data_IF_212084829182
#
_entry.id   IF_212084829182
#
_cell.length_a   1.000
_cell.length_b   1.000
_cell.length_c   1.000
_cell.angle_alpha   90.00
_cell.angle_beta   90.00
_cell.angle_gamma   90.00
#
_symmetry.space_group_name_H-M   'P 1'
#
loop_
_entity.id
_entity.type
_entity.pdbx_description
1 polymer ?
#
# COMPACT_ATOMS: atom_id res chain seq x y z
N UNK A 1 -51.80 58.47 34.53
CA UNK A 1 -51.03 58.52 33.17
C UNK A 1 -49.68 57.23 33.47
N UNK A 2 -49.88 56.06 33.05
CA UNK A 2 -48.92 55.03 32.65
C UNK A 2 -47.93 54.67 32.25
N UNK A 3 -46.49 55.34 32.52
CA UNK A 3 -45.99 54.87 31.93
C UNK A 3 -45.47 53.12 31.76
N UNK A 4 -45.75 52.43 30.96
CA UNK A 4 -45.26 51.10 31.02
C UNK A 4 -43.39 51.09 30.21
N UNK A 5 -42.72 50.55 31.04
CA UNK A 5 -41.08 50.01 31.39
C UNK A 5 -41.16 48.79 30.43
N UNK A 6 -40.79 48.97 28.90
CA UNK A 6 -40.12 47.56 27.96
C UNK A 6 -38.96 47.08 28.44
N UNK A 7 -38.83 46.30 29.23
CA UNK A 7 -37.13 45.99 29.44
C UNK A 7 -36.37 45.46 27.83
N UNK A 8 -35.18 46.12 27.63
CA UNK A 8 -33.99 46.19 26.85
C UNK A 8 -33.69 44.56 27.02
N UNK A 9 -34.08 43.42 26.16
CA UNK A 9 -32.87 42.35 26.06
C UNK A 9 -31.83 42.64 25.48
N UNK A 10 -30.68 42.61 26.14
CA UNK A 10 -29.47 42.39 25.81
C UNK A 10 -29.61 41.09 25.24
N UNK A 11 -29.62 40.87 23.85
CA UNK A 11 -29.20 39.88 23.23
C UNK A 11 -27.46 39.63 23.13
N UNK A 12 -26.55 39.01 24.38
CA UNK A 12 -25.40 38.66 23.94
C UNK A 12 -24.97 38.02 22.99
N UNK A 13 -24.63 38.33 21.85
CA UNK A 13 -24.02 37.25 20.93
C UNK A 13 -22.87 36.67 21.09
N UNK A 14 -23.13 35.02 21.54
CA UNK A 14 -21.95 34.06 21.82
C UNK A 14 -21.16 34.16 20.38
N UNK A 15 -20.33 34.60 20.08
CA UNK A 15 -19.19 34.38 19.10
C UNK A 15 -18.71 32.93 19.10
N UNK A 16 -19.19 31.84 18.58
CA UNK A 16 -18.32 30.66 18.67
C UNK A 16 -17.52 30.56 17.83
N UNK A 17 -16.27 31.26 18.29
CA UNK A 17 -14.41 31.01 17.33
C UNK A 17 -14.40 29.56 17.10
N UNK A 18 -15.10 28.64 16.00
CA UNK A 18 -14.33 27.86 15.75
C UNK A 18 -12.99 27.37 15.17
N UNK A 19 -12.23 27.19 15.92
CA UNK A 19 -10.85 26.52 16.19
C UNK A 19 -10.79 25.37 14.78
N UNK A 20 -10.60 25.61 13.79
CA UNK A 20 -10.28 24.51 13.40
C UNK A 20 -9.15 24.23 13.77
N UNK A 21 -9.09 22.47 14.04
CA UNK A 21 -8.02 21.52 14.26
C UNK A 21 -7.32 21.41 13.02
N UNK A 22 -6.47 22.30 12.39
CA UNK A 22 -5.43 21.74 11.51
C UNK A 22 -4.82 20.25 11.78
N UNK A 23 -5.16 19.67 11.29
CA UNK A 23 -4.57 18.02 12.17
C UNK A 23 -3.29 18.32 11.46
N UNK A 24 -2.05 18.47 12.28
CA UNK A 24 -1.01 18.23 12.17
C UNK A 24 -0.04 17.09 11.79
N UNK A 25 -0.68 17.03 10.44
CA UNK A 25 0.20 15.58 10.15
C UNK A 25 1.84 15.88 9.79
N UNK A 26 2.15 14.76 10.42
CA UNK A 26 3.68 15.20 10.13
C UNK A 26 4.31 14.90 9.12
N UNK A 27 5.19 15.62 8.45
CA UNK A 27 5.71 15.57 7.23
C UNK A 27 6.22 14.07 6.49
N UNK A 28 5.63 13.64 5.11
CA UNK A 28 6.35 12.80 4.85
C UNK A 28 7.30 12.74 4.58
N UNK A 29 8.76 11.75 5.10
CA UNK A 29 10.03 12.34 4.84
C UNK A 29 10.63 10.54 4.43
N UNK A 30 11.60 11.01 3.51
CA UNK A 30 12.36 9.70 3.08
C UNK A 30 13.60 10.06 3.14
N UNK A 31 14.78 9.09 3.23
CA UNK A 31 16.23 9.69 3.04
C UNK A 31 16.77 9.37 1.72
N UNK A 32 17.83 9.93 1.45
CA UNK A 32 17.84 9.85 -0.24
C UNK A 32 19.25 8.81 -0.13
N UNK A 33 20.33 8.33 -0.54
CA UNK A 33 21.26 7.63 -1.00
C UNK A 33 22.42 8.76 -0.38
N UNK A 34 22.22 9.31 0.14
CA UNK A 34 23.71 10.54 0.84
C UNK A 34 23.08 10.68 1.95
N UNK A 35 21.96 10.04 2.52
CA UNK A 35 21.66 9.90 4.02
C UNK A 35 21.10 11.38 4.29
N UNK A 36 20.19 12.15 3.49
CA UNK A 36 19.82 13.38 3.80
C UNK A 36 18.27 13.36 3.74
N UNK A 37 17.69 14.24 4.90
CA UNK A 37 16.02 13.47 5.23
C UNK A 37 15.45 14.73 3.92
N UNK A 38 14.38 13.77 3.27
CA UNK A 38 13.61 14.80 1.92
C UNK A 38 12.58 14.35 2.07
N UNK A 39 11.05 15.75 1.87
CA UNK A 39 10.20 15.64 2.86
C UNK A 39 9.72 15.27 0.85
N UNK A 40 8.65 14.20 0.72
CA UNK A 40 7.50 13.87 -0.12
C UNK A 40 7.47 14.65 -0.81
N UNK A 41 6.72 16.11 0.01
CA UNK A 41 6.30 17.11 -0.70
C UNK A 41 7.08 18.67 -1.52
N UNK A 42 8.20 18.22 -1.33
CA UNK A 42 9.13 18.91 -2.46
C UNK A 42 8.67 18.22 -3.77
N UNK A 43 8.44 17.06 -4.14
CA UNK A 43 8.23 16.45 -5.38
C UNK A 43 6.58 17.23 -5.56
N UNK A 44 5.81 16.96 -5.05
CA UNK A 44 4.46 16.73 -5.65
C UNK A 44 4.12 18.34 -5.87
N UNK A 45 3.10 18.76 -6.76
CA UNK A 45 2.23 19.61 -7.04
C UNK A 45 3.17 20.42 -8.37
N UNK A 46 4.78 19.90 -8.58
CA UNK A 46 5.02 20.64 -9.76
C UNK A 46 5.53 19.70 -11.34
N UNK A 47 5.45 18.70 -11.46
CA UNK A 47 5.03 17.86 -11.84
C UNK A 47 4.49 16.40 -11.97
N UNK A 48 3.99 15.39 -12.58
CA UNK A 48 3.33 14.26 -12.34
C UNK A 48 4.67 13.21 -11.20
N UNK A 49 4.26 12.94 -10.27
CA UNK A 49 5.25 11.98 -9.62
C UNK A 49 4.48 10.34 -9.65
N UNK A 50 5.81 9.81 -9.83
CA UNK A 50 5.91 7.73 -10.06
C UNK A 50 6.53 7.61 -8.49
N UNK A 51 6.24 6.52 -7.63
CA UNK A 51 6.56 6.18 -6.38
C UNK A 51 6.22 4.63 -7.26
N UNK A 52 7.61 3.80 -7.16
CA UNK A 52 7.84 2.52 -6.49
C UNK A 52 8.15 2.37 -5.26
N UNK A 53 7.44 1.20 -5.13
CA UNK A 53 8.01 0.85 -3.54
C UNK A 53 8.39 -0.81 -3.59
N UNK A 54 9.74 -0.71 -3.23
CA UNK A 54 10.20 -2.26 -3.54
C UNK A 54 11.26 -2.44 -2.20
N UNK A 55 11.74 -3.61 -2.20
CA UNK A 55 12.85 -4.46 -1.60
C UNK A 55 13.43 -5.31 -1.93
N UNK A 56 15.02 -5.23 -1.68
CA UNK A 56 15.90 -6.04 -2.55
C UNK A 56 15.31 -7.80 -2.64
N UNK A 57 15.08 -7.73 -1.80
CA UNK A 57 14.28 -9.60 -1.25
C UNK A 57 13.19 -9.65 -2.51
N UNK A 58 12.52 -8.84 -2.52
CA UNK A 58 11.39 -8.93 -3.82
C UNK A 58 11.53 -8.82 -5.10
N UNK A 59 11.67 -10.49 -5.47
CA UNK A 59 11.58 -10.84 -6.82
C UNK A 59 10.96 -10.13 -8.23
N UNK A 60 9.83 -9.57 -7.89
CA UNK A 60 8.89 -9.42 -8.89
C UNK A 60 9.41 -8.18 -8.83
N UNK A 61 9.80 -7.65 -7.84
CA UNK A 61 10.04 -6.04 -7.64
C UNK A 61 11.32 -6.16 -8.80
N UNK A 62 12.58 -7.54 -8.67
CA UNK A 62 13.79 -7.61 -9.36
C UNK A 62 13.41 -7.44 -10.80
N UNK A 63 11.90 -8.62 -11.27
CA UNK A 63 11.51 -8.49 -12.99
C UNK A 63 11.40 -7.39 -13.40
N UNK A 64 10.50 -6.36 -12.40
CA UNK A 64 10.11 -5.35 -12.98
C UNK A 64 11.37 -4.31 -12.78
N UNK A 65 12.34 -4.30 -12.52
CA UNK A 65 13.39 -3.41 -12.28
C UNK A 65 13.40 -2.61 -13.97
N UNK A 66 13.86 -3.63 -14.90
CA UNK A 66 14.46 -3.24 -16.36
C UNK A 66 13.09 -2.52 -16.79
N UNK A 67 11.80 -2.42 -16.50
CA UNK A 67 10.71 -1.96 -16.98
C UNK A 67 10.72 -0.24 -16.54
N UNK A 68 11.12 -0.48 -15.32
CA UNK A 68 11.14 1.12 -14.09
C UNK A 68 12.17 1.67 -14.83
N UNK A 69 13.11 0.89 -15.01
CA UNK A 69 14.14 1.87 -15.63
C UNK A 69 14.30 2.75 -16.58
N UNK A 70 13.96 1.77 -18.10
CA UNK A 70 13.18 2.19 -18.79
C UNK A 70 12.02 3.19 -19.13
N UNK A 71 10.86 3.36 -18.53
CA UNK A 71 9.92 4.34 -18.33
C UNK A 71 10.90 5.77 -17.31
N UNK A 72 11.61 5.32 -16.86
CA UNK A 72 12.39 6.70 -16.12
C UNK A 72 13.20 7.49 -17.41
N UNK A 73 13.53 6.45 -17.79
CA UNK A 73 14.29 6.56 -19.44
C UNK A 73 13.62 7.32 -20.74
N UNK A 74 12.78 7.05 -20.42
CA UNK A 74 11.43 7.71 -21.39
C UNK A 74 10.47 8.76 -20.95
N UNK A 75 10.84 9.09 -19.47
CA UNK A 75 9.64 9.88 -18.78
C UNK A 75 10.39 11.06 -17.96
N UNK A 76 11.43 10.69 -17.29
CA UNK A 76 12.05 11.18 -15.92
C UNK A 76 11.82 12.87 -16.60
N UNK A 77 12.02 13.50 -17.82
CA UNK A 77 12.02 14.23 -17.75
C UNK A 77 10.43 15.50 -17.18
N UNK A 78 9.62 14.73 -17.66
CA UNK A 78 8.13 14.97 -17.61
C UNK A 78 7.61 14.54 -16.16
N UNK A 79 7.71 13.51 -15.60
CA UNK A 79 7.40 12.82 -14.77
C UNK A 79 8.56 12.17 -13.81
N UNK A 80 8.76 12.56 -12.34
CA UNK A 80 9.03 12.51 -11.29
C UNK A 80 9.04 11.07 -10.86
N UNK A 81 10.56 10.05 -11.16
CA UNK A 81 10.38 9.46 -10.41
C UNK A 81 11.00 9.43 -9.12
N UNK A 82 10.30 8.47 -8.28
CA UNK A 82 10.80 7.93 -6.73
C UNK A 82 11.10 6.32 -6.36
N UNK A 83 12.12 5.99 -7.10
CA UNK A 83 11.97 4.38 -5.96
C UNK A 83 12.49 4.59 -4.54
N UNK A 84 11.34 4.31 -4.05
CA UNK A 84 11.25 3.49 -2.45
C UNK A 84 11.43 2.56 -1.58
N UNK A 85 12.60 2.33 -1.43
CA UNK A 85 13.18 0.89 -0.59
C UNK A 85 12.51 1.18 0.88
N UNK A 86 11.56 -0.09 1.05
CA UNK A 86 10.86 -0.23 2.48
C UNK A 86 11.37 -0.15 3.44
N UNK A 87 12.81 -0.24 3.36
CA UNK A 87 13.85 -0.94 4.53
C UNK A 87 13.94 -2.00 5.30
N UNK A 88 12.94 -2.61 4.87
CA UNK A 88 12.56 -3.97 5.91
C UNK A 88 13.33 -5.18 5.07
N UNK A 89 14.45 -5.49 6.14
CA UNK A 89 15.45 -6.22 6.16
C UNK A 89 16.34 -5.88 5.18
N UNK A 90 16.89 -4.84 4.54
CA UNK A 90 17.71 -4.57 3.38
C UNK A 90 18.58 -3.62 4.23
N UNK A 91 19.83 -3.36 3.67
CA UNK A 91 20.82 -2.46 4.20
C UNK A 91 21.28 -1.72 2.54
N UNK A 92 22.45 -0.32 2.94
CA UNK A 92 22.68 0.64 1.72
C UNK A 92 23.48 -0.46 0.44
N UNK A 93 24.15 -1.23 1.06
CA UNK A 93 24.82 -2.43 0.16
C UNK A 93 23.94 -3.22 -0.66
N UNK A 94 23.41 -3.95 -0.33
CA UNK A 94 22.29 -4.61 -0.60
C UNK A 94 21.34 -3.65 -2.05
N UNK A 95 20.89 -2.49 -1.28
CA UNK A 95 20.30 -1.62 -1.98
C UNK A 95 21.52 -1.11 -3.37
N UNK A 96 22.46 -0.68 -3.02
CA UNK A 96 23.68 -0.56 -4.12
C UNK A 96 23.48 -1.73 -5.42
N UNK A 97 23.69 -2.96 -5.00
CA UNK A 97 23.47 -4.42 -5.47
C UNK A 97 22.73 -4.48 -6.43
N UNK A 98 21.51 -3.85 -6.10
CA UNK A 98 20.57 -3.85 -6.97
C UNK A 98 20.69 -2.40 -7.98
N UNK A 99 20.58 -1.32 -7.94
CA UNK A 99 21.11 -0.28 -8.12
C UNK A 99 22.31 -0.46 -9.59
N UNK A 100 23.55 -1.11 -9.19
CA UNK A 100 24.15 -1.49 -9.90
C UNK A 100 24.04 -2.54 -11.09
N UNK A 101 23.38 -4.03 -11.03
CA UNK A 101 22.65 -5.31 -11.48
C UNK A 101 21.70 -4.63 -12.49
N UNK A 102 20.74 -3.68 -12.22
CA UNK A 102 19.74 -3.10 -13.38
C UNK A 102 19.95 -1.59 -13.80
N UNK A 103 21.39 -1.17 -13.33
CA UNK A 103 21.97 0.43 -13.89
C UNK A 103 20.46 1.31 -13.66
N UNK A 104 20.37 0.88 -12.52
CA UNK A 104 19.29 2.60 -12.17
C UNK A 104 19.84 3.52 -11.81
N UNK A 105 19.26 4.58 -12.82
CA UNK A 105 19.85 5.88 -12.55
C UNK A 105 18.66 7.27 -11.98
N UNK A 106 17.77 6.53 -11.69
CA UNK A 106 16.33 7.35 -10.89
C UNK A 106 16.97 7.95 -9.75
N UNK A 107 16.35 8.64 -9.15
CA UNK A 107 16.40 8.69 -7.32
C UNK A 107 16.06 7.68 -6.53
N UNK A 108 16.59 7.52 -5.40
CA UNK A 108 16.74 5.50 -5.25
C UNK A 108 16.31 6.70 -3.11
N UNK A 109 15.18 6.09 -2.59
CA UNK A 109 15.11 6.69 -1.21
C UNK A 109 14.52 5.29 -0.10
N UNK A 110 14.65 5.57 0.82
CA UNK A 110 14.56 4.76 2.03
C UNK A 110 13.66 5.03 2.67
N UNK A 111 12.01 4.41 3.07
CA UNK A 111 10.83 5.29 3.98
C UNK A 111 11.62 3.94 5.13
N UNK A 112 12.56 4.17 6.49
CA UNK A 112 12.69 4.08 7.41
C UNK A 112 11.49 4.03 8.88
N UNK A 113 10.98 4.95 8.25
CA UNK A 113 9.53 4.82 8.91
C UNK A 113 8.52 4.24 8.83
N UNK A 114 8.13 3.79 7.68
CA UNK A 114 7.35 3.53 6.83
C UNK A 114 5.73 3.84 6.76
N UNK A 115 6.21 5.72 6.87
CA UNK A 115 4.86 6.60 6.98
C UNK A 115 4.66 7.02 5.64
N UNK A 116 5.81 6.99 4.70
CA UNK A 116 5.05 7.12 3.28
C UNK A 116 4.63 5.96 2.80
N UNK A 117 5.13 4.93 2.90
CA UNK A 117 3.74 3.77 2.53
C UNK A 117 2.78 3.21 3.27
N UNK A 118 2.46 4.00 4.63
CA UNK A 118 1.51 3.57 5.35
C UNK A 118 0.24 4.74 4.73
N UNK A 119 0.93 6.11 4.36
CA UNK A 119 0.18 7.01 3.59
C UNK A 119 -0.32 6.80 2.17
N UNK A 120 0.20 5.87 1.61
CA UNK A 120 -0.21 5.63 0.54
C UNK A 120 -1.29 3.60 0.42
N UNK A 121 -1.25 3.37 1.54
CA UNK A 121 -2.69 2.20 1.92
C UNK A 121 -1.23 1.11 1.43
N UNK A 122 -0.24 1.05 1.33
CA UNK A 122 0.69 0.24 1.27
C UNK A 122 0.86 -1.11 1.54
N UNK A 123 0.26 -2.00 0.89
CA UNK A 123 -0.22 -3.50 1.29
C UNK A 123 0.87 -4.71 0.85
N UNK A 124 2.22 -4.29 0.18
CA UNK A 124 2.95 -5.16 -0.28
C UNK A 124 3.99 -4.77 -1.61
N UNK A 125 5.31 -5.48 -1.36
CA UNK A 125 6.02 -5.00 -2.87
C UNK A 125 6.08 -6.34 -3.54
N UNK A 126 5.84 -5.31 -5.32
CA UNK A 126 6.12 -4.04 -5.89
C UNK A 126 4.94 -3.55 -5.42
N UNK A 127 5.21 -2.18 -5.38
CA UNK A 127 3.10 -1.39 -5.27
C UNK A 127 3.76 0.16 -5.78
N UNK A 128 3.11 0.58 -7.03
CA UNK A 128 3.27 1.41 -7.83
C UNK A 128 2.31 2.68 -7.38
N UNK A 129 2.15 3.92 -7.63
CA UNK A 129 1.54 5.16 -7.36
C UNK A 129 1.93 5.70 -8.29
N UNK A 130 0.99 6.75 -8.84
CA UNK A 130 0.69 8.00 -9.68
C UNK A 130 -0.05 8.83 -9.05
N UNK A 131 0.77 10.10 -9.31
CA UNK A 131 0.45 11.43 -8.55
C UNK A 131 0.29 12.15 -9.72
N UNK A 132 -1.00 12.93 -10.18
CA UNK A 132 -0.72 14.11 -10.75
C UNK A 132 -0.22 15.49 -10.62
N UNK A 133 0.12 15.73 -11.27
CA UNK A 133 0.62 18.03 -10.89
C UNK A 133 -0.69 18.25 -10.25
N UNK A 134 -1.83 17.68 -9.65
CA UNK A 134 -2.57 18.36 -8.54
C UNK A 134 -2.40 17.76 -7.51
N UNK A 135 -1.60 17.39 -6.90
CA UNK A 135 -1.40 16.09 -6.09
C UNK A 135 -2.37 14.98 -5.61
N UNK A 136 -3.16 14.48 -7.06
CA UNK A 136 -3.95 13.42 -6.78
C UNK A 136 -3.87 12.32 -7.23
N UNK A 137 -3.50 11.07 -6.31
CA UNK A 137 -3.42 10.00 -7.00
C UNK A 137 -4.80 9.32 -7.73
N UNK A 138 -3.64 8.76 -8.96
CA UNK A 138 -4.78 8.60 -10.31
C UNK A 138 -4.35 7.40 -10.88
N UNK A 139 -3.60 6.49 -9.94
CA UNK A 139 -3.04 4.98 -10.42
C UNK A 139 -2.60 4.78 -9.12
N UNK A 140 -2.93 3.30 -8.40
CA UNK A 140 -2.25 2.15 -7.78
C UNK A 140 -2.14 1.13 -7.96
N UNK A 141 -1.36 0.10 -7.78
CA UNK A 141 -0.87 -1.40 -8.34
C UNK A 141 0.15 -2.47 -7.79
N UNK A 142 0.16 -3.28 -8.35
CA UNK A 142 1.39 -4.09 -8.05
C UNK A 142 2.12 -4.43 -9.06
N UNK A 143 1.31 -4.30 -10.73
CA UNK A 143 1.78 -4.81 -11.83
C UNK A 143 2.42 -3.89 -12.52
N UNK A 144 3.48 -4.16 -13.50
CA UNK A 144 4.02 -3.06 -13.79
C UNK A 144 3.52 -3.51 -15.74
N UNK A 145 2.53 -3.08 -15.87
CA UNK A 145 1.42 -3.76 -16.96
C UNK A 145 1.04 -2.36 -18.09
N UNK A 146 0.45 -3.01 -18.72
CA UNK A 146 -0.68 -1.97 -19.72
C UNK A 146 -1.62 -0.62 -19.13
N UNK A 147 -1.97 -1.06 -18.20
CA UNK A 147 -2.97 0.42 -17.12
C UNK A 147 -1.60 0.99 -16.42
N UNK A 148 -0.45 1.00 -16.08
CA UNK A 148 0.46 1.94 -16.02
C UNK A 148 1.15 2.36 -17.15
N UNK A 149 1.45 1.77 -17.94
CA UNK A 149 2.32 2.36 -19.04
C UNK A 149 1.60 2.94 -19.66
N UNK A 150 0.23 3.09 -19.99
CA UNK A 150 -0.93 3.79 -20.84
C UNK A 150 -1.05 5.17 -19.39
N UNK A 151 -1.31 5.24 -18.44
CA UNK A 151 -1.20 6.19 -17.39
C UNK A 151 -0.17 6.66 -17.23
N UNK A 152 1.24 6.25 -17.20
CA UNK A 152 2.22 7.21 -17.93
C UNK A 152 2.51 7.95 -18.92
N UNK A 153 1.88 7.13 -20.05
CA UNK A 153 2.11 7.85 -21.30
C UNK A 153 1.27 8.65 -21.27
N UNK A 154 -0.21 8.88 -20.53
CA UNK A 154 -1.05 9.99 -20.60
C UNK A 154 -0.58 11.39 -19.47
N UNK A 155 0.03 10.84 -18.88
CA UNK A 155 0.58 12.30 -17.94
C UNK A 155 1.70 13.04 -18.22
N UNK A 156 2.98 12.29 -18.92
CA UNK A 156 3.74 12.83 -20.18
C UNK A 156 3.46 13.61 -20.99
N UNK A 157 2.11 13.57 -21.40
CA UNK A 157 1.41 14.44 -22.38
C UNK A 157 0.54 15.07 -21.99
N UNK A 158 0.30 16.05 -20.79
CA UNK A 158 -0.35 16.77 -19.48
C UNK A 158 -1.44 16.47 -19.89
N UNK A 159 -2.62 14.71 -20.04
CA UNK A 159 -3.22 14.73 -20.30
C UNK A 159 -4.26 14.53 -18.84
N UNK A 160 -5.59 14.96 -18.84
CA UNK A 160 -6.32 14.56 -17.39
C UNK A 160 -6.12 13.04 -17.57
N UNK A 161 -6.27 12.51 -16.61
CA UNK A 161 -6.67 11.16 -16.88
C UNK A 161 -8.22 10.71 -16.12
N UNK A 162 -9.13 10.52 -16.53
CA UNK A 162 -10.32 10.05 -16.17
C UNK A 162 -10.60 9.04 -15.30
N UNK A 163 -10.85 9.56 -13.98
CA UNK A 163 -10.26 8.42 -12.95
C UNK A 163 -11.14 7.00 -13.14
N UNK A 164 -12.33 7.58 -13.66
CA UNK A 164 -13.43 5.76 -14.05
C UNK A 164 -13.11 4.81 -14.72
N UNK A 165 -11.84 5.18 -15.35
CA UNK A 165 -11.12 4.05 -16.51
C UNK A 165 -9.88 3.87 -15.33
N UNK A 166 -9.59 4.28 -14.40
CA UNK A 166 -8.28 3.81 -13.12
C UNK A 166 -8.18 3.18 -12.49
N UNK A 167 -9.34 3.42 -11.81
CA UNK A 167 -10.31 2.79 -10.50
C UNK A 167 -10.86 1.36 -11.15
N UNK A 168 -10.55 0.79 -11.94
CA UNK A 168 -11.50 -0.32 -12.02
C UNK A 168 -10.91 -1.51 -12.25
N UNK A 169 -9.57 -1.30 -11.34
CA UNK A 169 -9.62 -3.22 -10.88
C UNK A 169 -10.51 -3.34 -9.75
N UNK A 170 -11.64 -3.78 -9.68
CA UNK A 170 -12.77 -4.49 -8.84
C UNK A 170 -11.78 -4.49 -7.75
N UNK A 171 -11.65 -3.50 -6.58
CA UNK A 171 -11.26 -3.83 -5.30
C UNK A 171 -13.07 -4.60 -4.63
N UNK A 172 -12.30 -5.92 -4.65
CA UNK A 172 -13.41 -7.07 -4.45
C UNK A 172 -13.71 -6.07 -2.53
N UNK A 173 -15.51 -6.30 -2.67
CA UNK A 173 -15.91 -5.82 -1.14
C UNK A 173 -15.37 -6.52 -0.19
N UNK A 174 -14.48 -5.83 1.05
CA UNK A 174 -13.96 -6.25 2.11
C UNK A 174 -15.12 -7.09 2.78
N UNK A 175 -15.07 -8.09 3.07
CA UNK A 175 -16.23 -9.08 3.79
C UNK A 175 -15.75 -8.68 5.55
N UNK A 176 -16.28 -8.31 6.37
CA UNK A 176 -16.06 -7.75 7.81
C UNK A 176 -15.83 -9.23 8.29
N UNK A 177 -14.99 -8.97 9.28
CA UNK A 177 -14.50 -10.05 9.99
C UNK A 177 -16.08 -9.81 10.88
N UNK A 178 -16.74 -10.85 11.15
CA UNK A 178 -17.77 -11.61 12.56
C UNK A 178 -16.65 -11.69 13.53
N UNK A 179 -16.80 -11.27 14.73
CA UNK A 179 -16.29 -11.61 15.91
C UNK A 179 -17.69 -12.49 16.45
N UNK A 180 -17.93 -13.22 17.06
CA UNK A 180 -19.02 -14.09 17.63
C UNK A 180 -19.59 -13.28 19.01
N UNK A 181 -20.26 -13.00 19.83
CA UNK A 181 -20.51 -12.74 21.00
C UNK A 181 -20.40 -13.76 22.05
N UNK A 182 -20.04 -15.22 21.71
CA UNK A 182 -20.25 -16.18 22.70
C UNK A 182 -18.64 -17.31 21.87
N UNK A 183 -17.96 -18.21 22.85
CA UNK A 183 -17.39 -18.79 21.65
C UNK A 183 -15.72 -18.79 21.49
N UNK A 184 -14.58 -19.16 21.20
CA UNK A 184 -13.58 -18.96 20.54
C UNK A 184 -13.72 -18.80 19.12
N UNK A 185 -13.10 -17.87 18.87
CA UNK A 185 -13.04 -17.71 17.19
C UNK A 185 -11.32 -17.48 17.13
N UNK A 186 -10.33 -18.30 16.02
CA UNK A 186 -9.41 -18.23 15.53
C UNK A 186 -8.86 -17.69 14.33
N UNK A 187 -8.55 -16.53 14.05
CA UNK A 187 -8.55 -16.07 12.60
C UNK A 187 -7.39 -16.16 12.43
N UNK A 188 -6.51 -16.74 10.88
CA UNK A 188 -5.16 -16.65 10.54
C UNK A 188 -5.41 -15.25 9.51
N UNK A 189 -4.43 -14.89 9.63
CA UNK A 189 -3.98 -13.85 8.62
C UNK A 189 -3.04 -14.09 7.80
N UNK A 190 -3.00 -14.23 6.34
CA UNK A 190 -1.48 -15.45 5.80
C UNK A 190 -1.31 -14.91 3.86
N UNK A 191 -0.90 -15.44 3.02
CA UNK A 191 -1.00 -15.05 2.17
C UNK A 191 -0.98 -16.63 1.28
N UNK A 192 -1.19 -16.31 0.05
CA UNK A 192 -1.73 -17.85 -0.78
C UNK A 192 0.12 -18.38 -1.01
N UNK A 193 0.86 -17.07 -1.46
CA UNK A 193 2.06 -17.72 -1.75
C UNK A 193 3.24 -17.36 -0.54
N UNK A 194 2.57 -16.91 0.52
CA UNK A 194 3.73 -17.01 1.59
C UNK A 194 4.67 -18.39 1.84
N UNK A 195 4.22 -19.48 1.98
CA UNK A 195 5.09 -20.32 1.77
C UNK A 195 6.40 -20.77 0.85
N UNK A 196 5.80 -20.28 -0.74
CA UNK A 196 6.73 -20.95 -1.99
C UNK A 196 7.14 -19.49 -2.33
N UNK A 197 7.07 -18.65 -2.08
CA UNK A 197 7.11 -17.38 -2.69
C UNK A 197 8.72 -16.83 -1.74
N UNK A 198 8.63 -17.08 -0.58
CA UNK A 198 9.22 -16.61 0.76
C UNK A 198 10.36 -18.17 0.53
N UNK A 199 10.06 -19.05 -0.04
CA UNK A 199 11.19 -20.09 0.09
C UNK A 199 12.75 -20.01 0.13
N UNK A 200 12.91 -19.26 -1.07
CA UNK A 200 14.68 -18.89 -1.05
C UNK A 200 15.26 -17.41 -0.94
N UNK A 201 14.04 -16.33 -0.27
CA UNK A 201 14.82 -16.13 0.42
C UNK A 201 14.48 -15.13 1.82
N UNK A 202 13.66 -16.10 2.48
CA UNK A 202 13.81 -16.27 3.96
C UNK A 202 12.96 -17.86 4.29
N UNK A 203 13.36 -19.15 4.09
CA UNK A 203 13.09 -19.91 4.10
C UNK A 203 12.56 -20.18 5.77
N UNK A 204 13.06 -19.44 7.23
CA UNK A 204 12.33 -19.43 7.89
C UNK A 204 11.08 -19.22 8.06
N UNK A 205 10.54 -17.96 7.44
CA UNK A 205 9.67 -17.36 7.39
C UNK A 205 8.18 -18.65 6.34
N UNK A 206 8.63 -18.76 5.99
CA UNK A 206 8.59 -19.71 4.61
C UNK A 206 7.79 -21.22 5.43
N UNK A 207 8.36 -21.71 5.75
CA UNK A 207 8.08 -22.43 7.18
C UNK A 207 6.88 -22.17 8.03
N UNK A 208 7.07 -20.80 9.03
CA UNK A 208 6.13 -20.83 9.87
C UNK A 208 4.89 -20.48 9.27
N UNK A 209 4.79 -19.70 8.11
CA UNK A 209 3.84 -20.17 6.97
C UNK A 209 2.61 -21.52 7.24
N UNK A 210 3.56 -22.67 6.38
CA UNK A 210 3.25 -23.68 6.70
C UNK A 210 2.72 -23.93 8.00
N UNK A 211 3.26 -23.92 8.98
CA UNK A 211 3.54 -24.04 10.49
C UNK A 211 1.74 -23.61 11.05
N UNK A 212 1.84 -22.62 10.51
CA UNK A 212 0.82 -21.78 11.26
C UNK A 212 -0.95 -22.14 10.39
N UNK A 213 -0.59 -22.46 9.01
CA UNK A 213 -1.75 -23.69 8.86
C UNK A 213 -1.93 -24.87 9.08
N UNK A 214 -1.11 -25.56 9.39
CA UNK A 214 -0.87 -26.36 10.06
C UNK A 214 -1.98 -26.65 11.56
N UNK A 215 -1.36 -25.71 12.30
CA UNK A 215 -2.02 -25.28 14.02
C UNK A 215 -3.30 -24.87 13.56
N UNK A 216 -3.58 -23.92 12.83
CA UNK A 216 -5.16 -23.59 12.72
C UNK A 216 -5.90 -25.12 11.86
N UNK A 217 -5.65 -26.06 11.45
CA UNK A 217 -6.33 -26.91 10.84
C UNK A 217 -6.55 -27.44 12.13
N UNK A 218 -5.39 -27.54 13.10
CA UNK A 218 -5.51 -29.02 14.58
C UNK A 218 -6.88 -28.16 15.12
N UNK A 219 -6.66 -26.80 15.69
CA UNK A 219 -7.59 -26.00 15.87
C UNK A 219 -8.54 -26.60 15.70
N UNK A 220 -9.61 -26.57 13.91
CA UNK A 220 -10.81 -27.17 13.48
C UNK A 220 -10.70 -28.65 14.24
N UNK A 221 -9.88 -29.57 14.09
CA UNK A 221 -10.86 -30.73 14.67
C UNK A 221 -10.28 -30.54 16.07
N UNK A 222 -9.76 -29.93 17.07
CA UNK A 222 -10.46 -29.47 18.51
C UNK A 222 -12.15 -28.75 18.85
N UNK A 223 -12.52 -28.41 17.58
CA UNK A 223 -13.90 -27.58 17.52
C UNK A 223 -13.60 -26.29 17.63
N UNK A 224 -12.40 -25.70 17.39
CA UNK A 224 -12.44 -24.17 17.30
C UNK A 224 -13.32 -23.48 16.01
N UNK A 225 -14.01 -22.36 16.67
CA UNK A 225 -14.47 -21.68 15.08
C UNK A 225 -13.42 -21.22 14.79
N UNK A 226 -12.76 -21.44 13.34
CA UNK A 226 -11.76 -20.81 12.09
C UNK A 226 -11.91 -20.62 11.27
N UNK A 227 -11.43 -19.02 11.22
CA UNK A 227 -11.39 -18.49 9.75
C UNK A 227 -9.73 -18.04 9.18
N UNK A 228 -9.68 -18.34 8.00
CA UNK A 228 -8.39 -17.98 7.30
C UNK A 228 -8.77 -16.89 6.74
N UNK A 229 -7.89 -15.50 6.60
CA UNK A 229 -7.96 -14.34 5.59
C UNK A 229 -6.68 -14.35 4.91
N UNK A 230 -6.69 -14.43 3.82
CA UNK A 230 -5.29 -14.48 2.67
C UNK A 230 -5.33 -12.83 2.08
N UNK A 231 -4.51 -12.58 1.97
CA UNK A 231 -3.83 -11.10 1.54
C UNK A 231 -4.70 -11.25 0.09
N UNK A 232 -4.90 -9.97 -0.07
CA UNK A 232 -5.46 -9.61 -1.77
C UNK A 232 -4.22 -9.78 -2.68
N UNK A 233 -3.17 -9.39 -1.82
CA UNK A 233 -2.04 -8.91 -2.96
C UNK A 233 -1.12 -10.68 -3.68
N UNK A 234 -1.82 -10.18 -5.13
CA UNK A 234 -1.21 -11.86 -6.37
C UNK A 234 -2.53 -12.76 -5.25
N UNK A 235 -3.03 -12.84 -5.07
CA UNK A 235 -4.29 -13.40 -5.07
C UNK A 235 -5.86 -13.55 -5.66
N UNK A 236 -6.32 -14.35 -6.35
CA UNK A 236 -7.31 -14.16 -6.98
C UNK A 236 -8.42 -15.76 -6.24
N UNK A 237 -9.32 -16.04 -6.95
CA UNK A 237 -9.97 -17.14 -6.34
C UNK A 237 -9.79 -18.30 -6.76
N UNK A 238 -8.59 -18.75 -8.15
CA UNK A 238 -8.17 -19.70 -7.83
C UNK A 238 -6.79 -19.72 -7.70
N UNK A 239 -6.18 -19.01 -6.66
CA UNK A 239 -4.47 -18.73 -5.74
C UNK A 239 -5.39 -19.22 -4.57
N UNK A 240 -6.54 -18.97 -4.18
CA UNK A 240 -7.40 -19.47 -2.90
C UNK A 240 -8.03 -20.73 -2.85
N UNK A 241 -8.36 -21.58 -4.24
CA UNK A 241 -8.78 -23.24 -4.27
C UNK A 241 -7.60 -23.73 -4.41
N UNK A 242 -6.53 -23.43 -4.85
CA UNK A 242 -5.24 -23.93 -4.68
C UNK A 242 -4.60 -24.31 -3.45
N UNK A 243 -4.65 -23.12 -2.52
CA UNK A 243 -4.43 -22.82 -1.29
C UNK A 243 -5.21 -23.94 -0.55
N UNK A 244 -6.37 -23.67 -0.72
CA UNK A 244 -7.24 -24.86 0.01
C UNK A 244 -6.64 -26.36 -0.01
N UNK A 245 -6.74 -26.58 -1.41
CA UNK A 245 -6.02 -28.08 -1.99
C UNK A 245 -5.08 -28.22 -1.08
N UNK A 246 -4.12 -27.66 -0.99
CA UNK A 246 -2.50 -27.54 -0.64
C UNK A 246 -2.79 -28.20 0.31
N UNK A 247 -2.97 -26.90 1.33
CA UNK A 247 -3.21 -27.23 2.62
C UNK A 247 -4.25 -28.15 3.31
N UNK A 248 -5.73 -28.51 2.59
CA UNK A 248 -6.65 -29.24 3.07
C UNK A 248 -7.66 -28.37 3.62
N UNK A 249 -7.53 -27.32 3.69
CA UNK A 249 -8.16 -26.25 4.47
C UNK A 249 -9.67 -26.84 4.61
N UNK A 250 -10.34 -27.25 5.27
CA UNK A 250 -11.55 -27.27 6.40
C UNK A 250 -12.40 -26.29 6.19
N UNK A 251 -11.72 -25.11 7.07
CA UNK A 251 -12.29 -23.80 7.14
C UNK A 251 -12.44 -22.85 6.11
N UNK A 252 -13.11 -21.56 6.49
CA UNK A 252 -13.52 -20.76 5.61
C UNK A 252 -12.35 -20.22 5.26
N UNK A 253 -11.69 -20.07 3.60
CA UNK A 253 -10.98 -19.34 3.77
C UNK A 253 -11.38 -18.07 2.40
N UNK A 254 -10.77 -17.14 2.73
CA UNK A 254 -11.28 -15.68 1.94
C UNK A 254 -10.54 -14.45 1.87
N UNK A 255 -10.62 -13.65 0.64
CA UNK A 255 -9.57 -12.60 0.31
C UNK A 255 -9.73 -11.50 1.64
N UNK A 256 -9.25 -10.64 1.89
CA UNK A 256 -8.85 -9.81 2.70
C UNK A 256 -8.56 -8.69 1.73
N UNK A 257 -9.64 -8.29 1.72
CA UNK A 257 -9.46 -6.50 1.04
C UNK A 257 -9.35 -5.51 1.91
N UNK A 258 -8.94 -5.68 2.90
CA UNK A 258 -8.93 -4.45 3.81
C UNK A 258 -10.25 -3.76 4.57
N UNK A 259 -10.46 -2.99 5.53
CA UNK A 259 -11.60 -2.47 6.13
C UNK A 259 -10.94 -0.68 6.34
#
# INVERSE_FOLDING_TARGET
MRYKFIPLILLAGLLLVSKSISANTAPLVLENEAGQIVKLDSYLGKKPVYLKFWATWCKPCMEQMPHFQHAYEQYGDKIQFVAINIDLNDDAHAVAKVKERFSLTMPIFTDHTGQVAKHYEFMGTPFHVLIDSDKKVIFQGHEADKPLDNTLRLLSHNGKVDEARLLNEKQGQATPLVIPNKGKKAVLFTATWCDWYLADTRPAMAKQCVLAQQHVNQLVEQGVDVEVKVSQLWTDQSAVQEYVDKFSATMPVSIDYGN
#
